data_IF_046558156759
#
_entry.id   IF_046558156759
#
_cell.length_a   1.000
_cell.length_b   1.000
_cell.length_c   1.000
_cell.angle_alpha   90.00
_cell.angle_beta   90.00
_cell.angle_gamma   90.00
#
_symmetry.space_group_name_H-M   'P 1'
#
loop_
_entity.id
_entity.type
_entity.pdbx_description
1 polymer ?
#
# COMPACT_ATOMS: atom_id res chain seq x y z
N UNK A 1 -20.80 -6.26 16.89
CA UNK A 1 -21.05 -5.81 15.58
C UNK A 1 -19.95 -4.72 15.10
N UNK A 2 -18.50 -5.68 14.59
CA UNK A 2 -17.29 -4.66 13.89
C UNK A 2 -17.69 -3.46 13.08
N UNK A 3 -17.09 -2.38 13.36
CA UNK A 3 -17.19 -0.92 12.33
C UNK A 3 -15.49 -0.60 11.82
N UNK A 4 -15.28 -1.14 10.99
CA UNK A 4 -14.05 -0.72 10.24
C UNK A 4 -13.58 0.42 9.69
N UNK A 5 -12.83 1.01 10.07
CA UNK A 5 -12.18 2.07 10.36
C UNK A 5 -11.15 2.22 8.98
N UNK A 6 -11.03 3.99 8.55
CA UNK A 6 -10.76 4.47 7.18
C UNK A 6 -9.12 4.68 8.16
N UNK A 7 -7.91 4.37 7.14
CA UNK A 7 -6.44 5.09 7.78
C UNK A 7 -6.43 6.34 6.70
N UNK A 8 -6.77 7.62 7.12
CA UNK A 8 -6.75 8.92 6.86
C UNK A 8 -6.12 9.98 7.49
N UNK A 9 -5.32 10.63 6.78
CA UNK A 9 -4.42 11.65 7.55
C UNK A 9 -3.44 11.33 8.17
N UNK A 10 -3.10 10.01 8.44
CA UNK A 10 -1.87 9.32 9.27
C UNK A 10 -3.02 9.06 10.33
N UNK A 11 -3.95 8.47 10.55
CA UNK A 11 -4.47 8.21 11.81
C UNK A 11 -6.07 7.58 11.12
N UNK A 12 -6.74 6.16 12.41
CA UNK A 12 -7.67 5.77 12.21
C UNK A 12 -8.65 6.32 12.12
N UNK A 13 -10.03 6.59 11.39
CA UNK A 13 -10.71 7.54 11.64
C UNK A 13 -12.01 6.74 11.04
N UNK A 14 -13.37 6.96 11.97
CA UNK A 14 -14.57 6.34 11.97
C UNK A 14 -15.13 7.22 10.58
N UNK A 15 -16.09 6.53 9.40
CA UNK A 15 -17.04 7.23 9.08
C UNK A 15 -18.37 8.10 9.94
N UNK A 16 -19.30 8.46 9.21
CA UNK A 16 -19.99 9.69 10.56
C UNK A 16 -21.62 9.01 10.19
N UNK A 17 -21.64 7.86 9.59
CA UNK A 17 -22.68 7.44 9.39
C UNK A 17 -22.50 5.40 10.01
N UNK A 18 -23.62 5.00 9.60
CA UNK A 18 -23.55 3.67 10.10
C UNK A 18 -23.07 2.76 9.43
N UNK A 19 -22.85 3.03 7.98
CA UNK A 19 -22.23 2.40 7.19
C UNK A 19 -22.72 1.28 6.32
N UNK A 20 -22.37 1.23 5.23
CA UNK A 20 -23.14 -0.22 4.18
C UNK A 20 -22.72 -1.53 5.07
N UNK A 21 -23.69 -2.40 5.37
CA UNK A 21 -23.39 -4.08 5.91
C UNK A 21 -22.40 -4.44 4.68
N UNK A 22 -21.31 -5.16 5.31
CA UNK A 22 -20.30 -6.02 4.85
C UNK A 22 -21.12 -7.65 5.40
N UNK A 23 -21.02 -8.36 4.65
CA UNK A 23 -21.49 -10.03 4.58
C UNK A 23 -20.42 -11.45 4.42
N UNK A 24 -20.53 -12.12 4.90
CA UNK A 24 -19.73 -13.07 4.53
C UNK A 24 -20.67 -14.16 3.09
N UNK A 25 -19.77 -14.07 2.34
CA UNK A 25 -20.43 -14.78 0.96
C UNK A 25 -20.52 -15.87 1.18
N UNK A 26 -19.94 -16.63 2.39
CA UNK A 26 -20.88 -18.30 2.55
C UNK A 26 -21.79 -18.55 3.13
N UNK A 27 -21.78 -17.46 4.34
CA UNK A 27 -22.92 -17.90 5.41
C UNK A 27 -24.32 -16.75 5.14
N UNK A 28 -23.77 -15.28 4.32
CA UNK A 28 -25.15 -14.72 4.35
C UNK A 28 -24.82 -13.51 5.71
N UNK A 29 -23.85 -14.12 6.59
CA UNK A 29 -24.14 -13.35 8.12
C UNK A 29 -23.55 -11.87 7.78
N UNK A 30 -24.11 -11.20 8.37
CA UNK A 30 -23.22 -9.38 8.82
C UNK A 30 -22.25 -9.74 9.70
N UNK A 31 -21.02 -9.26 8.74
CA UNK A 31 -19.63 -9.69 9.55
C UNK A 31 -19.09 -8.16 10.26
N UNK A 32 -19.60 -7.17 9.78
CA UNK A 32 -19.12 -5.35 10.27
C UNK A 32 -20.15 -4.71 8.83
N UNK A 33 -19.81 -2.94 9.11
CA UNK A 33 -19.92 -2.30 8.18
C UNK A 33 -18.84 -1.34 8.29
N UNK A 34 -18.95 -0.55 6.67
CA UNK A 34 -17.99 0.23 6.49
C UNK A 34 -17.88 1.68 6.01
N UNK A 35 -17.97 2.84 6.16
CA UNK A 35 -18.35 3.47 5.64
C UNK A 35 -16.75 4.89 5.39
N UNK A 36 -17.30 5.73 4.30
CA UNK A 36 -16.05 6.69 4.27
C UNK A 36 -16.76 8.20 4.45
N UNK A 37 -17.95 8.30 4.71
CA UNK A 37 -18.80 9.54 4.94
C UNK A 37 -18.14 10.06 5.54
N UNK A 38 -18.28 11.67 5.72
CA UNK A 38 -17.44 12.19 6.53
C UNK A 38 -15.81 13.01 6.11
N UNK A 39 -14.99 11.96 5.23
CA UNK A 39 -14.00 11.57 4.54
C UNK A 39 -13.72 13.26 3.55
N UNK A 40 -12.93 13.42 4.02
CA UNK A 40 -12.43 14.68 3.01
C UNK A 40 -10.96 13.76 1.77
N UNK A 41 -11.75 13.58 0.50
CA UNK A 41 -10.74 13.09 -0.27
C UNK A 41 -9.66 13.88 -0.37
N UNK A 42 -10.55 15.23 -1.14
CA UNK A 42 -9.61 16.58 -1.32
C UNK A 42 -8.02 17.02 -0.49
N UNK A 43 -8.57 16.94 1.20
CA UNK A 43 -7.59 17.20 1.89
C UNK A 43 -6.94 15.30 2.34
N UNK A 44 -7.11 14.43 2.12
CA UNK A 44 -6.47 13.46 2.07
C UNK A 44 -5.21 13.47 0.43
N UNK A 45 -5.64 13.73 -0.43
CA UNK A 45 -5.11 13.97 -1.70
C UNK A 45 -3.97 15.10 -1.11
N UNK A 46 -4.09 16.34 -1.27
CA UNK A 46 -3.18 17.25 -0.42
C UNK A 46 -2.34 16.89 0.72
N UNK A 47 -2.62 15.53 1.94
CA UNK A 47 -2.13 14.98 2.43
C UNK A 47 -0.93 14.06 2.25
N UNK A 48 -0.95 13.43 1.25
CA UNK A 48 -0.15 12.67 0.38
C UNK A 48 0.74 13.17 -0.02
N UNK A 49 0.19 14.27 -1.28
CA UNK A 49 1.43 15.04 -1.41
C UNK A 49 2.50 16.17 -0.49
N UNK A 50 1.86 16.34 0.14
CA UNK A 50 2.78 17.41 1.21
C UNK A 50 3.17 16.80 2.18
N UNK A 51 3.02 15.18 2.80
CA UNK A 51 3.11 14.79 3.77
C UNK A 51 4.55 13.68 2.79
N UNK A 52 3.49 12.91 2.68
CA UNK A 52 4.01 11.21 1.82
C UNK A 52 5.27 11.33 0.80
N UNK A 53 5.07 12.32 -0.45
CA UNK A 53 5.69 12.60 -1.61
C UNK A 53 7.06 13.00 -1.00
N UNK A 54 7.04 14.43 -0.08
CA UNK A 54 8.35 14.54 0.39
C UNK A 54 9.47 13.82 1.12
N UNK A 55 8.98 12.68 2.08
CA UNK A 55 9.59 12.21 2.64
C UNK A 55 10.20 10.78 1.70
N UNK A 56 9.08 10.16 0.44
CA UNK A 56 9.78 9.22 -0.08
C UNK A 56 11.12 9.86 -0.92
N UNK A 57 10.56 11.36 -1.30
CA UNK A 57 11.37 11.90 -2.50
C UNK A 57 12.81 11.72 -1.72
N UNK A 58 12.79 12.25 -0.52
CA UNK A 58 14.13 12.51 0.52
C UNK A 58 15.26 10.63 0.63
N UNK A 59 14.54 9.45 0.15
CA UNK A 59 14.68 8.35 0.68
C UNK A 59 15.54 8.09 -0.86
N UNK A 60 16.39 7.19 -0.83
CA UNK A 60 17.22 6.41 -1.95
C UNK A 60 16.42 5.59 -2.53
N UNK A 61 16.95 4.97 -3.75
CA UNK A 61 16.25 3.80 -4.09
C UNK A 61 16.82 2.46 -3.38
N UNK A 62 17.70 2.40 -2.03
CA UNK A 62 17.87 1.56 -2.19
C UNK A 62 17.24 1.45 -0.59
N UNK A 63 16.98 2.49 0.16
CA UNK A 63 16.22 2.70 1.41
C UNK A 63 14.72 2.53 1.11
N UNK A 64 14.15 3.18 -0.39
CA UNK A 64 12.91 2.65 -0.62
C UNK A 64 12.05 1.03 -0.60
N UNK A 65 13.72 0.37 -1.28
CA UNK A 65 13.29 -1.02 -1.87
C UNK A 65 13.66 -1.71 -0.04
N UNK A 66 14.52 -1.23 0.55
CA UNK A 66 14.45 -2.01 1.92
C UNK A 66 13.19 -1.98 2.50
N UNK A 67 12.29 -0.64 2.53
CA UNK A 67 11.35 -0.28 3.09
C UNK A 67 10.43 -1.33 2.72
N UNK A 68 9.68 -1.75 1.58
CA UNK A 68 8.83 -2.05 0.40
C UNK A 68 9.38 -3.78 1.21
N UNK A 69 10.49 -4.37 1.32
CA UNK A 69 11.03 -5.55 1.25
C UNK A 69 10.54 -5.65 3.38
N UNK A 70 10.99 -4.85 3.91
CA UNK A 70 10.59 -5.31 5.34
C UNK A 70 9.29 -5.10 5.38
N UNK A 71 8.16 -4.36 4.70
CA UNK A 71 6.42 -4.68 4.47
C UNK A 71 6.69 -6.11 4.36
N UNK A 72 6.58 -6.56 2.98
CA UNK A 72 6.72 -7.53 2.52
C UNK A 72 6.87 -9.23 3.53
N UNK A 73 7.97 -9.23 4.46
CA UNK A 73 8.45 -9.89 5.69
C UNK A 73 7.27 -9.87 6.46
N UNK A 74 6.87 -8.56 7.39
CA UNK A 74 5.61 -8.26 7.57
C UNK A 74 4.38 -8.67 8.05
N UNK A 75 4.02 -9.01 6.03
CA UNK A 75 2.60 -9.51 5.70
C UNK A 75 3.10 -10.77 5.67
N UNK A 76 4.66 -11.46 5.17
CA UNK A 76 4.33 -12.76 5.05
C UNK A 76 4.26 -13.37 6.46
N UNK A 77 4.95 -12.73 7.80
CA UNK A 77 4.39 -13.38 8.94
C UNK A 77 3.68 -13.15 9.24
N UNK A 78 2.42 -12.41 8.93
CA UNK A 78 1.15 -12.68 9.64
C UNK A 78 0.37 -13.10 8.36
N UNK A 79 0.43 -13.89 7.63
CA UNK A 79 -0.13 -14.05 6.07
C UNK A 79 -1.79 -14.88 6.70
N UNK A 80 -1.57 -15.70 7.69
CA UNK A 80 -2.60 -16.39 8.15
C UNK A 80 -3.70 -15.82 8.75
N UNK A 81 -3.63 -14.71 8.66
CA UNK A 81 -4.87 -13.76 9.36
C UNK A 81 -5.31 -13.02 8.07
N UNK A 82 -4.92 -13.18 6.77
CA UNK A 82 -5.48 -12.77 5.88
C UNK A 82 -6.01 -13.76 5.09
N UNK A 83 -5.46 -14.93 4.90
CA UNK A 83 -6.67 -16.62 4.91
C UNK A 83 -7.81 -16.66 5.48
N UNK A 84 -7.77 -16.56 6.79
CA UNK A 84 -9.25 -16.33 7.21
C UNK A 84 -10.22 -15.10 7.15
N UNK A 85 -9.62 -13.89 6.56
CA UNK A 85 -10.82 -12.89 5.69
C UNK A 85 -11.04 -13.54 4.36
N UNK A 86 -9.80 -14.02 3.97
CA UNK A 86 -10.02 -13.97 2.47
C UNK A 86 -11.58 -15.40 2.45
N UNK A 87 -11.37 -15.86 3.05
CA UNK A 87 -12.29 -17.44 3.19
C UNK A 87 -13.79 -17.18 3.62
N UNK A 88 -14.25 -15.33 4.19
CA UNK A 88 -15.54 -14.96 4.28
C UNK A 88 -15.98 -14.02 2.92
N UNK A 89 -14.72 -14.13 1.69
CA UNK A 89 -15.28 -13.29 0.71
C UNK A 89 -15.56 -14.71 -0.20
N UNK A 90 -15.63 -15.88 0.11
CA UNK A 90 -15.84 -16.84 -0.51
C UNK A 90 -14.86 -17.50 -1.83
N UNK A 91 -13.35 -16.68 -1.45
CA UNK A 91 -12.69 -17.48 -1.81
C UNK A 91 -12.15 -18.71 -1.84
N UNK A 92 -11.65 -19.65 -2.80
CA UNK A 92 -11.07 -20.99 -1.99
C UNK A 92 -9.57 -20.77 -1.83
N UNK A 93 -9.17 -22.08 -1.36
CA UNK A 93 -7.36 -21.55 -1.01
C UNK A 93 -6.49 -21.51 -1.74
N UNK A 94 -6.92 -22.02 -3.02
CA UNK A 94 -5.87 -21.97 -4.15
C UNK A 94 -6.08 -20.12 -4.43
N UNK A 95 -7.33 -19.37 -4.78
CA UNK A 95 -7.47 -18.16 -5.29
C UNK A 95 -7.08 -16.96 -4.19
N UNK A 96 -7.35 -17.54 -2.24
CA UNK A 96 -6.65 -17.10 -1.59
C UNK A 96 -5.05 -16.70 -1.55
N UNK A 97 -4.28 -18.00 -1.93
CA UNK A 97 -3.05 -18.29 -2.21
C UNK A 97 -2.36 -17.28 -3.47
N UNK A 98 -3.35 -17.75 -4.54
CA UNK A 98 -3.30 -16.48 -5.38
C UNK A 98 -2.61 -14.89 -4.91
N UNK A 99 -4.14 -14.56 -4.03
CA UNK A 99 -4.11 -13.32 -3.87
C UNK A 99 -2.98 -12.82 -3.01
N UNK A 100 -3.10 -13.45 -1.65
CA UNK A 100 -2.25 -13.07 -0.71
C UNK A 100 -0.66 -13.07 -1.12
N UNK A 101 -0.06 -14.61 -1.20
CA UNK A 101 1.56 -14.93 -1.55
C UNK A 101 1.73 -13.75 -2.75
N UNK A 102 0.59 -14.20 -3.78
CA UNK A 102 1.19 -13.55 -4.84
C UNK A 102 1.27 -11.97 -4.86
N UNK A 103 0.71 -11.39 -4.15
CA UNK A 103 0.42 -9.88 -3.93
C UNK A 103 1.80 -9.81 -2.76
N UNK A 104 1.94 -10.42 -1.60
CA UNK A 104 3.62 -10.44 -1.06
C UNK A 104 4.74 -10.37 -2.38
N UNK A 105 4.94 -11.45 -2.63
CA UNK A 105 5.59 -11.87 -4.06
C UNK A 105 5.86 -10.30 -4.60
N UNK A 106 4.70 -9.72 -5.56
CA UNK A 106 4.78 -8.53 -5.69
C UNK A 106 5.66 -7.05 -5.31
N UNK A 107 5.59 -7.63 -3.95
CA UNK A 107 6.11 -6.09 -2.86
C UNK A 107 7.33 -6.79 -2.90
N UNK A 108 7.59 -7.90 -2.82
CA UNK A 108 9.18 -8.62 -2.99
C UNK A 108 10.09 -7.93 -3.84
N UNK A 109 9.50 -8.49 -5.23
CA UNK A 109 10.02 -8.33 -6.61
C UNK A 109 10.32 -6.88 -6.86
N UNK A 110 9.38 -5.79 -6.40
CA UNK A 110 9.51 -4.65 -6.77
C UNK A 110 10.72 -4.18 -5.69
N UNK A 111 10.85 -4.35 -4.77
CA UNK A 111 11.92 -4.15 -3.40
C UNK A 111 12.92 -4.81 -3.92
N UNK A 112 13.20 -5.95 -5.09
CA UNK A 112 14.32 -5.99 -5.62
C UNK A 112 15.04 -5.41 -6.78
N UNK A 113 14.17 -4.50 -7.35
CA UNK A 113 14.56 -3.54 -8.23
C UNK A 113 15.44 -2.90 -7.79
N UNK A 114 15.36 -2.42 -6.87
CA UNK A 114 16.46 -1.23 -6.09
C UNK A 114 18.09 -1.65 -6.49
N UNK A 115 18.25 -3.06 -6.95
CA UNK A 115 19.77 -3.23 -7.21
C UNK A 115 19.95 -2.91 -8.71
N UNK A 116 19.02 -2.45 -9.17
CA UNK A 116 19.27 -1.71 -10.59
C UNK A 116 19.86 -0.48 -10.82
N UNK A 117 19.43 0.46 -9.91
CA UNK A 117 19.55 1.53 -9.27
C UNK A 117 20.13 1.97 -8.52
N UNK A 118 20.98 2.97 -8.44
CA UNK A 118 21.95 3.49 -7.27
C UNK A 118 21.53 4.20 -5.90
N UNK A 119 22.37 4.45 -5.39
CA UNK A 119 21.67 4.64 -4.05
C UNK A 119 21.65 5.86 -3.51
N UNK A 120 20.66 6.62 -4.50
CA UNK A 120 20.59 8.21 -4.67
C UNK A 120 18.94 8.07 -4.75
N UNK A 121 18.52 9.35 -4.39
CA UNK A 121 17.18 9.57 -4.13
C UNK A 121 16.48 9.62 -6.00
N UNK A 122 17.57 9.60 -7.26
CA UNK A 122 17.30 9.93 -8.01
C UNK A 122 18.23 9.11 -9.28
N UNK A 123 17.26 8.64 -10.52
CA UNK A 123 18.44 8.15 -11.36
C UNK A 123 18.10 9.27 -12.82
N UNK A 124 19.52 9.08 -13.18
CA UNK A 124 19.63 9.86 -14.50
C UNK A 124 19.37 9.15 -15.37
N UNK A 125 18.34 8.71 -16.02
CA UNK A 125 18.18 7.53 -17.58
C UNK A 125 19.11 8.45 -18.88
N UNK A 126 20.42 7.48 -19.12
CA UNK A 126 20.96 7.88 -20.13
C UNK A 126 22.24 8.63 -19.78
N UNK A 127 23.13 8.85 -21.36
CA UNK A 127 23.90 10.04 -21.01
C UNK A 127 23.66 11.55 -20.33
N UNK A 128 24.61 12.03 -19.69
CA UNK A 128 24.41 13.96 -19.37
C UNK A 128 24.65 14.39 -20.13
N UNK A 129 23.77 15.05 -21.00
CA UNK A 129 23.84 15.86 -21.94
C UNK A 129 24.04 17.55 -21.38
N UNK A 130 25.55 18.02 -21.80
CA UNK A 130 25.48 19.10 -21.68
C UNK A 130 24.58 20.33 -22.40
N UNK A 131 23.42 21.09 -21.78
CA UNK A 131 22.90 21.62 -22.26
C UNK A 131 23.34 23.57 -22.46
N UNK A 132 24.53 23.71 -21.48
CA UNK A 132 25.47 24.99 -21.34
C UNK A 132 26.79 25.18 -21.29
N UNK A 133 27.65 25.80 -20.87
CA UNK A 133 28.88 25.49 -20.00
C UNK A 133 28.65 25.24 -18.31
N UNK A 134 27.90 25.88 -18.18
CA UNK A 134 27.32 25.71 -16.87
C UNK A 134 25.81 24.45 -16.28
N UNK A 135 25.86 23.39 -17.30
CA UNK A 135 24.22 22.98 -17.13
C UNK A 135 24.36 21.68 -17.64
N UNK A 136 24.14 20.29 -17.19
CA UNK A 136 23.32 19.58 -17.85
C UNK A 136 22.29 19.10 -17.80
N UNK A 137 22.37 18.16 -18.69
CA UNK A 137 20.56 17.62 -18.33
C UNK A 137 20.31 16.00 -18.08
#
# INVERSE_FOLDING_TARGET
>A
MRNYENYALGKWTKGEDEGAPLFNAITGEEIGRASSKGLDFSEMMSYARKVGGPKLRKMTFQERGLMLKALALHLHSIKNKFYALSAQTGATKVDSWIDIEGGIGNIFANASLRKNFPDLPYHIDGDMAPLSKNGTF
#
